data_IF_951440713810
#
_entry.id   IF_951440713810
#
_cell.length_a   1.000
_cell.length_b   1.000
_cell.length_c   1.000
_cell.angle_alpha   90.00
_cell.angle_beta   90.00
_cell.angle_gamma   90.00
#
_symmetry.space_group_name_H-M   'P 1'
#
loop_
_entity.id
_entity.type
_entity.pdbx_description
1 polymer ?
#
# COMPACT_ATOMS: atom_id res chain seq x y z
N UNK A 1 1.10 16.77 -6.90
CA UNK A 1 0.88 15.35 -7.07
C UNK A 1 -0.33 14.64 -5.86
N UNK A 2 -0.77 13.68 -6.58
CA UNK A 2 -1.81 13.21 -5.94
C UNK A 2 -1.75 12.04 -4.77
N UNK A 3 -2.59 12.30 -4.31
CA UNK A 3 -2.71 10.65 -2.52
C UNK A 3 -3.49 9.53 -2.75
N UNK A 4 -2.33 8.26 -2.95
CA UNK A 4 -2.90 6.99 -3.06
C UNK A 4 -2.71 6.49 -1.20
N UNK A 5 -3.24 6.24 -1.10
CA UNK A 5 -3.75 4.83 0.31
C UNK A 5 -3.35 3.52 -0.37
N UNK A 6 -2.56 2.82 0.03
CA UNK A 6 -2.32 1.66 -0.33
C UNK A 6 -2.02 0.60 1.26
N UNK A 7 -3.51 -0.59 0.57
CA UNK A 7 -3.48 -1.54 1.27
C UNK A 7 -3.20 -2.86 1.23
N UNK A 8 -2.75 -3.25 2.66
CA UNK A 8 -2.27 -5.25 2.13
C UNK A 8 -3.83 -5.52 1.99
N UNK A 9 -3.70 -6.89 2.09
CA UNK A 9 -4.95 -8.07 2.40
C UNK A 9 -5.29 -7.98 3.85
N UNK A 10 -6.38 -8.47 4.90
CA UNK A 10 -6.48 -8.94 5.90
C UNK A 10 -5.81 -10.00 6.26
N UNK A 11 -5.00 -9.90 7.58
CA UNK A 11 -4.60 -11.33 8.08
C UNK A 11 -4.86 -11.17 9.89
N UNK A 12 -4.97 -12.51 9.85
CA UNK A 12 -4.42 -12.72 11.59
C UNK A 12 -3.59 -12.49 12.31
N UNK A 13 -3.49 -11.27 13.49
CA UNK A 13 -2.45 -11.10 13.84
C UNK A 13 -1.84 -11.95 15.30
N UNK A 14 -0.74 -11.73 15.59
CA UNK A 14 -0.45 -12.82 16.68
C UNK A 14 -1.44 -12.84 18.16
N UNK A 15 -1.95 -12.17 18.15
CA UNK A 15 -3.04 -11.89 19.10
C UNK A 15 -4.27 -12.32 18.33
N UNK A 16 -4.61 -13.30 17.45
CA UNK A 16 -5.91 -13.34 16.75
C UNK A 16 -6.70 -12.39 16.78
N UNK A 17 -6.27 -10.99 16.42
CA UNK A 17 -7.22 -9.97 15.67
C UNK A 17 -6.92 -9.51 14.27
N UNK A 18 -8.05 -9.70 13.66
CA UNK A 18 -7.76 -9.26 12.15
C UNK A 18 -6.92 -8.02 12.43
N UNK A 19 -6.22 -7.94 11.21
CA UNK A 19 -5.19 -6.36 11.10
C UNK A 19 -5.49 -6.20 9.30
N UNK A 20 -5.19 -5.28 9.31
CA UNK A 20 -4.56 -4.32 7.90
C UNK A 20 -3.83 -3.62 8.08
N UNK A 21 -2.63 -3.47 6.92
CA UNK A 21 -1.98 -1.70 7.04
C UNK A 21 -2.11 -1.30 5.88
N UNK A 22 -1.81 0.13 6.09
CA UNK A 22 -2.05 0.78 5.52
C UNK A 22 -1.35 2.05 5.16
N UNK A 23 -0.96 2.61 4.04
CA UNK A 23 0.69 4.20 3.76
C UNK A 23 -0.41 4.73 2.64
N UNK A 24 0.25 6.03 2.98
CA UNK A 24 -0.50 7.11 1.93
C UNK A 24 0.98 7.31 1.43
N UNK A 25 0.99 7.66 -0.07
CA UNK A 25 1.85 7.77 -0.85
C UNK A 25 1.79 8.86 -1.28
N UNK A 26 2.74 9.64 -2.11
CA UNK A 26 2.44 10.87 -3.12
C UNK A 26 2.87 10.37 -4.83
N UNK A 27 1.92 10.17 -5.78
CA UNK A 27 2.39 9.96 -7.52
C UNK A 27 1.41 10.97 -7.83
N UNK A 28 2.33 10.84 -8.91
CA UNK A 28 1.37 11.81 -10.55
C UNK A 28 0.08 11.22 -11.18
N UNK A 29 0.22 9.56 -10.83
CA UNK A 29 -0.98 8.75 -11.26
C UNK A 29 -0.69 7.27 -10.87
N UNK A 30 -1.88 6.64 -10.85
CA UNK A 30 -1.70 5.32 -10.94
C UNK A 30 -0.83 4.65 -11.35
N UNK A 31 -0.08 4.83 -12.58
CA UNK A 31 0.44 4.10 -13.45
C UNK A 31 1.53 4.10 -12.90
N UNK A 32 2.57 5.30 -12.27
CA UNK A 32 3.67 5.62 -11.38
C UNK A 32 3.58 4.43 -10.41
N UNK A 33 2.69 4.74 -9.62
CA UNK A 33 2.54 3.66 -8.22
C UNK A 33 2.42 2.21 -8.43
N UNK A 34 1.87 1.66 -9.87
CA UNK A 34 1.88 0.60 -9.93
C UNK A 34 3.28 -0.08 -10.43
N UNK A 35 3.38 0.73 -11.32
CA UNK A 35 5.35 0.45 -11.86
C UNK A 35 6.35 0.32 -10.36
N UNK A 36 6.30 1.21 -10.01
CA UNK A 36 7.12 1.18 -8.61
C UNK A 36 6.95 -0.10 -7.56
N UNK A 37 5.39 -0.09 -7.29
CA UNK A 37 5.15 -1.98 -6.56
C UNK A 37 6.05 -2.65 -7.82
N UNK A 38 5.47 -2.72 -8.50
CA UNK A 38 5.62 -3.90 -9.61
C UNK A 38 7.32 -4.15 -9.66
N UNK A 39 7.83 -3.48 -10.00
CA UNK A 39 9.67 -3.45 -9.82
C UNK A 39 10.14 -3.87 -7.99
N UNK A 40 9.08 -3.60 -7.56
CA UNK A 40 9.29 -4.23 -5.83
C UNK A 40 8.47 -5.69 -5.33
N UNK A 41 8.22 -6.38 -6.62
CA UNK A 41 7.75 -7.38 -6.37
C UNK A 41 5.91 -7.39 -5.73
N UNK A 42 5.26 -6.44 -5.84
CA UNK A 42 4.30 -5.48 -4.99
C UNK A 42 4.26 -5.58 -3.89
N UNK A 43 5.37 -5.74 -3.38
CA UNK A 43 6.00 -5.34 -1.93
C UNK A 43 6.02 -3.24 -1.70
N UNK A 44 5.32 -2.54 -1.01
CA UNK A 44 5.44 -1.43 -0.52
C UNK A 44 6.53 -1.35 0.98
N UNK A 45 7.64 -0.65 0.67
CA UNK A 45 8.51 -0.41 1.69
C UNK A 45 8.74 0.59 2.56
N UNK A 46 8.29 0.90 3.17
CA UNK A 46 8.34 2.32 4.07
C UNK A 46 9.28 2.13 5.33
N UNK A 47 8.86 3.18 6.20
CA UNK A 47 10.50 3.06 7.38
C UNK A 47 9.75 2.49 8.31
N UNK A 48 8.43 1.89 8.66
CA UNK A 48 7.89 1.04 9.76
C UNK A 48 7.07 -0.11 9.18
N UNK A 49 8.19 -0.17 8.27
CA UNK A 49 7.64 -1.54 8.11
C UNK A 49 7.66 -2.03 6.77
N UNK A 50 7.27 -3.11 6.01
CA UNK A 50 6.84 -3.57 4.63
C UNK A 50 5.48 -4.77 4.34
N UNK A 51 4.93 -4.27 3.44
CA UNK A 51 3.34 -5.04 3.11
C UNK A 51 3.06 -5.52 1.42
N UNK A 52 2.98 -6.51 1.35
CA UNK A 52 2.40 -6.45 0.08
C UNK A 52 1.11 -6.22 -0.27
N UNK A 53 0.99 -4.99 -1.65
CA UNK A 53 -0.18 -4.28 -1.69
C UNK A 53 -0.63 -5.10 -2.35
N UNK A 54 -2.38 -5.28 -2.15
CA UNK A 54 -3.13 -5.85 -2.42
C UNK A 54 -5.02 -4.92 -2.90
N UNK A 55 -4.51 -3.46 -2.72
CA UNK A 55 -5.61 -2.72 -2.99
C UNK A 55 -4.86 -1.30 -3.34
N UNK A 56 -5.28 -0.38 -4.08
CA UNK A 56 -4.39 0.83 -4.24
C UNK A 56 -5.65 1.81 -4.64
N UNK A 57 -6.06 2.98 -3.87
CA UNK A 57 -7.15 4.37 -3.65
C UNK A 57 -6.65 5.37 -4.08
N UNK A 58 -6.57 6.18 -5.26
CA UNK A 58 -6.60 7.46 -5.26
C UNK A 58 -7.64 8.14 -4.11
N UNK A 59 -7.41 9.11 -3.21
CA UNK A 59 -7.61 10.57 -2.61
C UNK A 59 -8.15 11.34 -3.31
N UNK A 60 -9.32 11.01 -3.25
CA UNK A 60 -10.22 12.44 -3.92
C UNK A 60 -10.70 13.87 -2.83
N UNK A 61 -9.95 14.87 -2.79
CA UNK A 61 -10.71 15.63 -1.52
C UNK A 61 -11.48 16.89 -2.14
#
# INVERSE_FOLDING_TARGET
>A
MKKFELYSAEFINKLGKPKCVMSVIEANNYAEVIQELESNAGWYTGDNGAFKVAYIEEVVE
#
